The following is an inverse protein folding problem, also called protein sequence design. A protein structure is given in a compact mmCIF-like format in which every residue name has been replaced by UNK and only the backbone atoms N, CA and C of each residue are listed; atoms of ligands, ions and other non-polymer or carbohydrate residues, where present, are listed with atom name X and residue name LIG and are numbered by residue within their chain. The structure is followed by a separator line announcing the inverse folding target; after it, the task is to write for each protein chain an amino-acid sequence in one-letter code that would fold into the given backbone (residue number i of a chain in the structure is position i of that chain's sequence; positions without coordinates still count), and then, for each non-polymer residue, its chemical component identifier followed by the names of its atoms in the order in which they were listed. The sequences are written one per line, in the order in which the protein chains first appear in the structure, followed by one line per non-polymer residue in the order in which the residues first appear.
data_IF_084770407130
#
_entry.id   IF_084770407130
#
_cell.length_a   1.000
_cell.length_b   1.000
_cell.length_c   1.000
_cell.angle_alpha   90.00
_cell.angle_beta   90.00
_cell.angle_gamma   90.00
#
_symmetry.space_group_name_H-M   'P 1'
#
loop_
_entity.id
_entity.type
_entity.pdbx_description
1 polymer ?
#
# COMPACT_ATOMS: atom_id res chain seq x y z
N UNK A 1 1.99 31.25 -3.05
CA UNK A 1 1.12 29.73 -3.29
C UNK A 1 2.14 28.63 -2.84
N UNK A 2 3.74 28.41 -2.74
CA UNK A 2 3.95 27.60 -1.94
C UNK A 2 3.73 27.44 -0.22
N UNK A 3 2.97 28.28 0.35
CA UNK A 3 2.55 28.20 1.75
C UNK A 3 1.40 27.02 1.69
N UNK A 4 0.40 26.93 0.44
CA UNK A 4 -0.70 26.70 0.51
C UNK A 4 -0.11 24.86 -0.01
N UNK A 5 0.59 24.67 -1.36
CA UNK A 5 1.14 23.65 -1.36
C UNK A 5 1.73 22.92 -0.22
N UNK A 6 2.37 23.19 0.57
CA UNK A 6 3.04 22.78 1.93
C UNK A 6 2.01 22.70 3.32
N UNK A 7 1.25 23.40 2.86
CA UNK A 7 0.17 23.06 4.07
C UNK A 7 -0.41 21.56 3.83
N UNK A 8 -1.19 21.46 2.46
CA UNK A 8 -1.44 20.58 1.85
C UNK A 8 -0.73 19.19 1.96
N UNK A 9 0.49 19.35 1.10
CA UNK A 9 1.50 18.12 1.89
C UNK A 9 1.50 17.63 3.19
N UNK A 10 1.97 18.94 3.90
CA UNK A 10 1.89 18.08 5.43
C UNK A 10 0.80 17.64 5.58
N UNK A 11 -0.51 17.90 5.75
CA UNK A 11 -1.49 17.10 6.46
C UNK A 11 -1.65 15.91 5.53
N UNK A 12 -1.72 15.64 3.84
CA UNK A 12 -1.67 14.48 3.32
C UNK A 12 -1.04 13.46 4.11
N UNK A 13 0.54 13.81 4.48
CA UNK A 13 1.46 12.99 5.17
C UNK A 13 1.50 12.97 6.60
N UNK A 14 1.00 13.82 7.09
CA UNK A 14 0.41 13.68 8.36
C UNK A 14 -0.59 12.62 9.22
N UNK A 15 -1.69 12.77 8.03
CA UNK A 15 -3.14 11.43 7.97
C UNK A 15 -2.38 10.05 7.72
N UNK A 16 -1.39 9.98 6.54
CA UNK A 16 -0.51 8.92 6.19
C UNK A 16 0.27 8.39 7.56
N UNK A 17 1.03 9.19 8.33
CA UNK A 17 1.97 8.39 9.34
C UNK A 17 0.98 8.41 10.37
N UNK A 18 0.23 8.92 10.74
CA UNK A 18 -1.14 8.84 11.87
C UNK A 18 -1.60 6.99 11.49
N UNK A 19 -1.95 7.11 9.72
CA UNK A 19 -2.59 6.09 9.88
C UNK A 19 -1.43 4.70 10.31
N UNK A 20 -0.35 4.90 9.69
CA UNK A 20 0.55 3.62 10.10
C UNK A 20 1.20 3.27 11.25
N UNK A 21 0.91 4.83 12.74
CA UNK A 21 1.03 4.40 13.90
C UNK A 21 -0.31 3.39 14.51
N UNK A 22 -2.03 3.62 13.80
CA UNK A 22 -2.92 2.78 14.17
C UNK A 22 -2.72 1.64 13.50
N UNK A 23 -2.06 1.29 12.19
CA UNK A 23 -1.35 0.15 11.94
C UNK A 23 -0.87 -0.78 12.42
N UNK A 24 0.15 -0.10 13.24
CA UNK A 24 1.48 -1.02 13.64
C UNK A 24 0.67 -1.34 15.32
N UNK A 25 0.13 -0.24 15.82
CA UNK A 25 -0.83 -0.77 16.83
C UNK A 25 -1.73 -2.13 16.85
N UNK A 26 -2.28 -2.13 15.41
CA UNK A 26 -3.12 -3.24 15.15
C UNK A 26 -2.21 -4.44 15.05
N UNK A 27 -1.23 -4.52 14.60
CA UNK A 27 -0.28 -5.58 14.24
C UNK A 27 -0.19 -6.00 15.40
N UNK A 28 0.60 -4.72 16.78
CA UNK A 28 1.19 -5.53 17.70
C UNK A 28 -0.29 -6.26 18.68
N UNK A 29 -1.67 -5.91 18.47
CA UNK A 29 -2.66 -7.16 19.08
C UNK A 29 -2.97 -8.17 18.07
N UNK A 30 -2.94 -8.32 16.98
CA UNK A 30 -3.41 -8.99 16.04
C UNK A 30 -2.34 -9.80 16.62
N UNK A 31 -1.12 -9.62 16.19
CA UNK A 31 -0.36 -11.08 16.77
C UNK A 31 -0.04 -11.63 17.91
N UNK A 32 -0.49 -10.04 19.29
CA UNK A 32 -0.59 -11.07 20.27
C UNK A 32 -1.75 -12.06 20.98
N UNK A 33 -2.64 -11.56 20.38
CA UNK A 33 -4.04 -11.85 20.50
C UNK A 33 -4.83 -12.80 19.57
N UNK A 34 -4.22 -13.17 18.31
CA UNK A 34 -4.60 -13.92 17.28
C UNK A 34 -4.04 -15.59 17.33
N UNK A 35 -4.81 -16.64 17.88
CA UNK A 35 -4.13 -18.33 17.98
C UNK A 35 -3.96 -18.64 16.40
N UNK A 36 -2.90 -19.19 16.16
CA UNK A 36 -2.44 -19.86 15.50
C UNK A 36 -3.49 -20.48 14.35
N UNK A 37 -4.58 -20.80 15.03
CA UNK A 37 -5.56 -21.96 14.10
C UNK A 37 -7.10 -21.25 13.50
N UNK A 38 -6.69 -19.38 13.33
CA UNK A 38 -7.40 -18.55 13.28
C UNK A 38 -7.08 -17.44 12.23
N UNK A 39 -5.55 -17.91 11.95
CA UNK A 39 -4.94 -16.69 10.82
C UNK A 39 -4.82 -17.51 9.95
N UNK A 40 -5.56 -18.60 9.24
CA UNK A 40 -5.68 -18.68 8.07
C UNK A 40 -6.84 -18.44 7.52
N UNK A 41 -7.68 -18.22 8.27
CA UNK A 41 -9.06 -16.96 7.94
C UNK A 41 -8.63 -16.08 7.77
N UNK A 42 -7.73 -15.15 8.69
CA UNK A 42 -7.68 -14.02 8.70
C UNK A 42 -6.83 -13.69 7.29
N UNK A 43 -6.05 -14.34 6.61
CA UNK A 43 -5.61 -13.91 5.15
C UNK A 43 -6.67 -13.73 4.43
N UNK A 44 -7.64 -14.89 4.91
CA UNK A 44 -8.93 -14.59 3.54
C UNK A 44 -9.99 -12.92 4.09
N UNK A 45 -10.04 -12.72 5.06
CA UNK A 45 -10.83 -11.36 5.91
C UNK A 45 -9.81 -10.70 5.31
N UNK A 46 -8.13 -10.32 4.87
CA UNK A 46 -7.54 -9.34 4.83
C UNK A 46 -7.59 -9.13 3.20
N UNK A 47 -7.66 -10.56 2.37
CA UNK A 47 -7.29 -10.69 0.96
C UNK A 47 -9.36 -9.91 0.82
N UNK A 48 -10.01 -9.64 1.08
CA UNK A 48 -11.95 -9.21 0.88
C UNK A 48 -11.75 -7.86 1.38
N UNK A 49 -10.57 -7.06 2.50
CA UNK A 49 -10.55 -5.94 2.96
C UNK A 49 -9.59 -5.43 1.72
N UNK A 50 -8.61 -5.87 1.21
CA UNK A 50 -7.73 -5.09 -0.10
C UNK A 50 -8.47 -5.22 -1.30
N UNK A 51 -9.68 -6.21 -1.57
CA UNK A 51 -10.51 -6.14 -2.40
C UNK A 51 -11.45 -5.02 -2.24
N UNK A 52 -12.35 -4.90 -1.06
CA UNK A 52 -13.16 -3.86 -1.02
C UNK A 52 -12.21 -2.36 -0.99
N UNK A 53 -11.29 -2.50 -0.54
CA UNK A 53 -10.46 -1.08 -0.36
C UNK A 53 -9.89 -0.42 -2.16
N UNK A 54 -9.41 -1.85 -3.33
CA UNK A 54 -9.10 -1.69 -4.22
C UNK A 54 -10.02 -1.07 -5.25
N UNK A 55 -11.35 -1.18 -4.99
CA UNK A 55 -12.78 -1.05 -5.24
C UNK A 55 -13.16 0.52 -5.13
N UNK A 56 -12.66 1.01 -3.47
CA UNK A 56 -13.33 2.39 -3.45
C UNK A 56 -12.20 3.84 -3.59
N UNK A 57 -11.55 3.56 -4.56
CA UNK A 57 -11.05 4.92 -5.18
C UNK A 57 -12.04 5.64 -5.70
N UNK A 58 -13.81 5.63 -5.24
CA UNK A 58 -14.41 6.06 -5.62
C UNK A 58 -14.99 7.25 -4.23
N UNK A 59 -14.38 7.10 -2.95
CA UNK A 59 -14.46 7.88 -2.38
C UNK A 59 -15.56 8.06 -1.07
N UNK A 60 -16.19 6.33 -1.40
CA UNK A 60 -17.29 6.26 -0.56
C UNK A 60 -17.12 5.69 0.72
N UNK A 61 -16.08 4.48 0.93
CA UNK A 61 -15.55 4.09 2.10
C UNK A 61 -14.46 4.53 3.45
N UNK A 62 -13.73 5.31 3.01
CA UNK A 62 -13.32 6.20 4.07
C UNK A 62 -13.40 7.69 3.72
N UNK A 63 -14.42 8.17 4.20
CA UNK A 63 -14.73 9.98 3.98
C UNK A 63 -14.04 10.52 5.06
N UNK A 64 -13.77 9.96 6.46
CA UNK A 64 -12.52 11.11 7.19
C UNK A 64 -11.45 10.36 7.52
N UNK A 65 -10.57 11.34 8.19
CA UNK A 65 -9.42 10.57 9.34
C UNK A 65 -9.91 9.59 10.13
N UNK A 66 -10.69 9.67 10.88
CA UNK A 66 -11.62 8.80 11.80
C UNK A 66 -11.99 7.43 10.82
N UNK A 67 -12.25 7.45 10.15
CA UNK A 67 -12.68 6.14 9.33
C UNK A 67 -11.35 5.45 8.63
N UNK A 68 -10.59 6.25 8.07
CA UNK A 68 -8.97 5.78 8.33
C UNK A 68 -7.91 5.41 8.81
N UNK A 69 -7.95 6.04 9.90
CA UNK A 69 -7.19 5.05 11.30
C UNK A 69 -7.77 3.75 11.66
N UNK A 70 -9.46 3.60 11.76
CA UNK A 70 -10.02 2.64 12.30
C UNK A 70 -9.34 1.89 11.22
N UNK A 71 -9.75 1.91 9.66
CA UNK A 71 -9.48 0.66 8.03
C UNK A 71 -7.94 0.82 9.16
N UNK A 72 -6.85 1.45 9.35
CA UNK A 72 -5.84 0.89 9.58
C UNK A 72 -5.66 0.55 10.39
N UNK A 73 -6.24 0.65 11.60
CA UNK A 73 -6.16 -0.56 12.58
C UNK A 73 -6.52 -2.01 12.14
N UNK A 74 -7.54 -1.88 12.04
CA UNK A 74 -8.15 -3.31 11.56
C UNK A 74 -7.53 -4.42 10.56
N UNK A 75 -6.96 -3.44 9.40
CA UNK A 75 -5.91 -3.64 8.65
C UNK A 75 -4.71 -4.07 9.43
N UNK A 76 -4.32 -3.59 10.44
CA UNK A 76 -3.07 -3.91 11.61
C UNK A 76 -3.48 -5.36 11.87
N UNK A 77 -4.59 -5.53 12.86
CA UNK A 77 -4.68 -6.38 13.30
C UNK A 77 -4.78 -7.89 12.55
N UNK A 78 -5.20 -7.45 11.43
CA UNK A 78 -5.60 -8.54 10.26
C UNK A 78 -3.82 -8.77 9.54
N UNK A 79 -2.90 -8.12 9.42
CA UNK A 79 -1.48 -8.37 8.73
C UNK A 79 -0.40 -8.40 9.58
N UNK A 80 -0.63 -8.43 10.74
CA UNK A 80 0.07 -8.17 11.70
C UNK A 80 1.10 -9.32 12.08
N UNK A 81 0.49 -10.95 11.61
CA UNK A 81 1.26 -12.13 11.66
C UNK A 81 2.10 -12.19 9.94
N UNK A 82 1.74 -11.22 9.31
CA UNK A 82 2.48 -11.18 7.97
C UNK A 82 3.53 -10.80 8.03
N UNK A 83 3.90 -9.37 8.62
CA UNK A 83 4.80 -8.70 8.64
C UNK A 83 5.87 -9.10 9.70
N UNK A 84 5.26 -10.37 10.40
CA UNK A 84 5.97 -10.62 11.77
C UNK A 84 6.88 -11.87 10.93
N UNK A 85 5.80 -12.64 10.06
CA UNK A 85 6.83 -13.98 9.64
C UNK A 85 7.75 -13.50 8.65
N UNK A 86 7.05 -12.31 7.87
CA UNK A 86 8.96 -11.98 6.95
C UNK A 86 10.12 -11.11 8.09
N UNK A 87 9.53 -10.72 8.81
CA UNK A 87 10.52 -10.19 9.63
C UNK A 87 11.40 -11.25 10.63
N UNK A 88 10.49 -12.08 11.15
CA UNK A 88 11.56 -13.11 11.40
C UNK A 88 11.91 -13.74 10.03
N UNK A 89 11.78 -14.33 9.32
CA UNK A 89 12.34 -14.89 8.04
C UNK A 89 13.54 -13.87 7.39
N UNK A 90 13.50 -12.92 6.76
CA UNK A 90 14.80 -12.07 6.49
C UNK A 90 15.67 -11.53 7.29
N UNK A 91 15.27 -11.46 8.94
CA UNK A 91 15.82 -10.78 9.86
C UNK A 91 15.45 -9.26 9.91
N UNK A 92 15.90 -8.44 10.72
CA UNK A 92 15.90 -7.00 11.57
C UNK A 92 16.50 -6.03 9.77
N UNK A 93 17.76 -6.46 9.69
CA UNK A 93 18.24 -5.38 8.97
C UNK A 93 17.68 -5.47 7.19
N UNK A 94 17.57 -6.48 6.72
CA UNK A 94 16.79 -6.69 5.50
C UNK A 94 15.32 -6.32 5.82
N UNK A 95 14.73 -6.93 6.43
CA UNK A 95 13.20 -6.03 6.73
C UNK A 95 13.33 -4.12 6.88
N UNK A 96 14.09 -4.29 7.16
CA UNK A 96 13.87 -2.28 7.49
C UNK A 96 14.63 -1.96 6.04
N UNK A 97 16.00 -2.50 5.17
CA UNK A 97 16.03 -2.10 3.91
C UNK A 97 15.16 -2.28 2.75
N UNK A 98 14.04 -2.95 2.97
CA UNK A 98 13.30 -3.27 2.44
C UNK A 98 12.26 -1.88 2.11
N UNK A 99 11.89 -1.93 3.69
CA UNK A 99 10.85 -0.75 4.03
C UNK A 99 11.56 0.91 3.63
N UNK A 100 12.80 0.53 3.63
CA UNK A 100 13.43 2.07 3.21
C UNK A 100 13.15 1.85 2.03
N UNK A 101 13.45 0.80 1.07
CA UNK A 101 13.21 0.95 -0.28
C UNK A 101 11.67 1.36 -0.82
N UNK A 102 10.80 1.12 0.06
CA UNK A 102 9.93 1.12 -0.55
C UNK A 102 9.41 3.21 0.02
N UNK A 103 10.05 3.88 0.63
CA UNK A 103 10.00 4.94 1.07
C UNK A 103 10.76 5.69 -0.18
N UNK A 104 12.10 4.91 -0.87
CA UNK A 104 12.66 5.65 -1.65
C UNK A 104 12.42 5.77 -3.19
N UNK A 105 10.82 4.14 -3.57
CA UNK A 105 10.40 4.30 -4.43
C UNK A 105 9.41 5.40 -4.65
N UNK A 106 8.74 5.86 -3.42
CA UNK A 106 7.60 7.20 -3.47
C UNK A 106 8.78 8.24 -3.70
N UNK A 107 9.99 8.41 -3.18
CA UNK A 107 10.30 10.22 -2.93
C UNK A 107 11.36 10.19 -4.55
N UNK A 108 11.72 8.79 -5.33
CA UNK A 108 12.22 8.87 -6.83
C UNK A 108 10.72 9.37 -7.66
N UNK A 109 9.55 8.58 -7.36
CA UNK A 109 8.21 9.01 -8.10
C UNK A 109 7.93 10.45 -8.09
N UNK A 110 7.67 10.78 -6.69
CA UNK A 110 7.43 11.90 -6.67
C UNK A 110 8.36 13.33 -7.82
N UNK A 111 9.87 12.93 -7.40
CA UNK A 111 10.70 13.39 -8.49
C UNK A 111 10.53 13.52 -9.93
N UNK A 112 10.42 12.37 -10.25
CA UNK A 112 10.30 11.84 -11.63
C UNK A 112 8.90 12.46 -11.67
N UNK A 113 7.50 12.61 -11.25
CA UNK A 113 6.35 12.82 -11.71
C UNK A 113 6.53 14.98 -11.74
N UNK A 114 7.49 15.65 -10.84
CA UNK A 114 7.59 16.82 -11.31
C UNK A 114 7.94 16.89 -12.79
N UNK A 115 8.89 16.41 -13.02
CA UNK A 115 9.61 16.49 -14.62
C UNK A 115 8.48 16.02 -16.03
N UNK A 116 7.34 15.01 -15.35
CA UNK A 116 6.35 14.57 -16.12
C UNK A 116 5.18 15.74 -16.78
N UNK A 117 4.68 15.51 -18.00
CA UNK A 117 3.01 16.20 -17.78
C UNK A 117 2.05 15.36 -17.65
N UNK A 118 1.14 16.04 -17.36
CA UNK A 118 0.07 15.57 -16.18
C UNK A 118 -0.74 14.47 -17.47
N UNK A 119 -0.97 15.16 -18.72
CA UNK A 119 -1.59 14.24 -19.56
C UNK A 119 -0.62 12.43 -19.77
N UNK A 120 0.60 12.53 -19.89
CA UNK A 120 1.54 11.62 -19.65
C UNK A 120 0.95 10.46 -18.80
N UNK A 121 1.15 11.00 -17.73
CA UNK A 121 0.89 9.99 -16.35
C UNK A 121 -0.25 9.72 -16.56
N UNK A 122 -1.74 10.69 -16.17
CA UNK A 122 -2.41 10.19 -15.85
C UNK A 122 -3.30 9.23 -17.19
N UNK A 123 -3.06 9.42 -18.42
CA UNK A 123 -2.79 7.97 -19.26
C UNK A 123 -2.69 6.58 -19.08
N UNK A 124 -1.77 6.71 -18.02
CA UNK A 124 -1.12 5.21 -17.30
C UNK A 124 -2.43 4.87 -16.28
N UNK A 125 -3.17 6.17 -16.05
CA UNK A 125 -4.53 5.79 -14.92
C UNK A 125 -4.93 5.01 -15.10
N UNK A 126 -5.95 4.47 -16.00
CA UNK A 126 -6.62 3.30 -16.28
C UNK A 126 -6.19 2.36 -16.54
N UNK A 127 -4.65 1.97 -17.26
CA UNK A 127 -4.13 0.92 -17.31
C UNK A 127 -3.63 0.24 -16.44
N UNK A 128 -3.46 0.97 -15.34
CA UNK A 128 -2.70 0.72 -13.68
C UNK A 128 -3.79 0.19 -12.77
N UNK A 129 -4.97 0.65 -12.81
CA UNK A 129 -6.12 0.42 -12.47
C UNK A 129 -6.59 -1.08 -12.92
N UNK A 130 -6.31 -1.75 -13.91
CA UNK A 130 -6.98 -2.68 -14.16
C UNK A 130 -6.17 -3.61 -14.02
N UNK A 131 -4.16 -3.27 -14.40
CA UNK A 131 -3.36 -3.96 -13.64
C UNK A 131 -4.03 -4.18 -12.50
N UNK A 132 -3.78 -3.60 -11.12
CA UNK A 132 -4.23 -3.47 -9.52
C UNK A 132 -5.43 -4.81 -9.52
N UNK A 133 -6.45 -4.68 -10.68
CA UNK A 133 -7.81 -5.59 -10.68
C UNK A 133 -6.94 -6.90 -10.99
N UNK A 134 -6.51 -7.15 -11.95
CA UNK A 134 -5.98 -8.09 -12.55
C UNK A 134 -4.72 -9.38 -11.37
N UNK A 135 -3.63 -8.45 -10.98
CA UNK A 135 -3.08 -8.75 -10.10
C UNK A 135 -3.95 -9.57 -8.28
N UNK A 136 -5.08 -8.54 -7.92
CA UNK A 136 -5.96 -9.00 -6.85
C UNK A 136 -6.70 -10.34 -7.64
N UNK A 137 -7.32 -10.58 -8.69
CA UNK A 137 -7.63 -11.72 -9.19
C UNK A 137 -6.87 -12.62 -9.18
N UNK A 138 -5.37 -12.75 -9.50
CA UNK A 138 -3.95 -13.51 -9.42
C UNK A 138 -3.86 -13.86 -8.39
N UNK A 139 -3.73 -13.05 -7.26
CA UNK A 139 -3.69 -13.50 -5.96
C UNK A 139 -4.68 -13.99 -5.18
N UNK A 140 -6.18 -13.87 -5.16
CA UNK A 140 -7.08 -14.75 -4.86
C UNK A 140 -7.03 -16.56 -5.56
N UNK A 141 -6.53 -16.43 -6.77
CA UNK A 141 -6.69 -17.78 -7.43
C UNK A 141 -5.63 -18.09 -6.54
N UNK A 142 -4.22 -17.69 -6.60
CA UNK A 142 -2.96 -17.88 -5.67
C UNK A 142 -2.97 -18.59 -4.42
N UNK A 143 -4.17 -18.04 -3.48
CA UNK A 143 -4.70 -18.58 -2.43
C UNK A 143 -5.24 -19.45 -2.34
N UNK A 144 -5.97 -20.03 -3.39
CA UNK A 144 -6.72 -21.09 -3.47
C UNK A 144 -6.32 -22.79 -4.43
N UNK A 145 -5.64 -22.03 -5.13
CA UNK A 145 -5.18 -23.03 -6.04
C UNK A 145 -3.11 -23.25 -6.53
N UNK A 146 -2.53 -22.39 -5.84
CA UNK A 146 -0.95 -22.70 -6.41
C UNK A 146 -0.37 -22.11 -5.19
N UNK A 147 -0.77 -22.99 -4.21
CA UNK A 147 -0.07 -23.23 -3.08
C UNK A 147 2.16 -23.27 -3.35
N UNK A 148 2.26 -22.48 -3.27
CA UNK A 148 3.98 -23.16 -3.69
C UNK A 148 4.79 -22.01 -4.95
N UNK A 149 5.73 -20.75 -4.60
CA UNK A 149 7.12 -20.61 -4.81
C UNK A 149 6.77 -19.47 -6.04
N UNK A 150 7.32 -20.02 -7.22
CA UNK A 150 7.23 -19.54 -8.38
C UNK A 150 6.57 -18.73 -8.87
N UNK A 151 5.22 -18.80 -8.69
CA UNK A 151 4.10 -18.15 -9.08
C UNK A 151 3.82 -17.15 -8.28
N UNK A 152 4.27 -16.83 -6.79
CA UNK A 152 4.43 -16.45 -6.14
C UNK A 152 5.51 -15.08 -6.05
N UNK A 153 6.42 -15.86 -6.49
CA UNK A 153 7.93 -14.56 -7.51
C UNK A 153 6.97 -13.81 -8.71
N UNK A 154 6.51 -14.72 -9.86
CA UNK A 154 5.91 -14.07 -10.68
C UNK A 154 4.90 -12.57 -10.36
N UNK A 155 4.29 -12.99 -9.49
CA UNK A 155 2.89 -12.18 -8.95
C UNK A 155 3.71 -11.05 -8.28
N UNK A 156 4.46 -11.09 -7.60
CA UNK A 156 5.15 -9.98 -6.68
C UNK A 156 5.98 -9.20 -7.85
N UNK A 157 6.90 -10.26 -8.63
CA UNK A 157 7.73 -8.92 -9.28
C UNK A 157 6.75 -8.26 -10.20
N UNK A 158 5.46 -8.53 -10.89
CA UNK A 158 4.74 -7.77 -11.56
C UNK A 158 4.04 -6.94 -10.69
N UNK A 159 3.55 -7.30 -9.05
CA UNK A 159 3.28 -6.34 -8.22
C UNK A 159 4.08 -4.87 -7.90
N UNK A 160 5.44 -5.70 -7.31
CA UNK A 160 6.71 -4.15 -7.22
C UNK A 160 6.45 -3.28 -8.72
N UNK A 161 6.29 -3.61 -9.85
CA UNK A 161 6.09 -3.09 -11.09
C UNK A 161 4.76 -2.10 -11.47
N UNK A 162 3.85 -2.61 -11.49
CA UNK A 162 2.42 -1.71 -10.91
C UNK A 162 2.25 -0.81 -9.54
N UNK A 163 2.39 -1.34 -8.61
CA UNK A 163 3.13 -0.53 -7.70
C UNK A 163 3.66 0.83 -7.68
N UNK A 164 4.86 0.58 -8.45
CA UNK A 164 6.02 1.42 -8.05
C UNK A 164 5.14 2.36 -9.30
N UNK A 165 4.80 2.13 -10.32
CA UNK A 165 4.12 2.78 -11.66
C UNK A 165 2.78 3.93 -10.47
N UNK A 166 1.86 3.27 -10.31
CA UNK A 166 0.93 3.46 -9.23
C UNK A 166 1.47 4.49 -8.78
N UNK A 167 2.55 4.88 -7.91
CA UNK A 167 3.04 5.68 -6.48
C UNK A 167 3.09 6.95 -7.56
N UNK A 168 3.97 6.76 -8.43
CA UNK A 168 4.13 7.81 -9.63
C UNK A 168 2.62 8.21 -10.06
N UNK A 169 1.54 7.98 -10.53
CA UNK A 169 0.39 8.27 -10.26
C UNK A 169 -0.03 8.93 -9.28
N UNK A 170 0.32 8.53 -8.34
CA UNK A 170 -0.56 8.97 -6.77
C UNK A 170 0.00 10.15 -6.88
N UNK A 171 1.52 10.60 -6.70
CA UNK A 171 2.39 11.66 -6.13
C UNK A 171 1.88 12.61 -7.50
N UNK A 172 1.92 12.48 -8.76
CA UNK A 172 1.29 13.88 -10.14
C UNK A 172 -0.25 13.69 -9.67
N UNK A 173 -1.40 13.33 -8.85
CA UNK A 173 -2.26 13.70 -8.73
C UNK A 173 -2.11 14.36 -7.55
N UNK A 174 -1.43 14.26 -6.54
CA UNK A 174 -1.09 15.15 -5.57
C UNK A 174 -0.61 16.85 -6.46
N UNK A 175 0.55 16.64 -6.81
CA UNK A 175 0.90 18.27 -7.41
C UNK A 175 0.18 18.34 -7.89
N UNK A 176 -0.73 18.27 -9.03
CA UNK A 176 -1.91 18.42 -9.82
C UNK A 176 -2.79 19.46 -9.16
N UNK A 177 -2.90 18.46 -7.93
CA UNK A 177 -4.50 18.69 -6.57
C UNK A 177 -3.97 19.87 -5.68
N UNK A 178 -2.40 20.01 -5.52
CA UNK A 178 -2.09 21.08 -4.28
C UNK A 178 -1.91 22.36 -4.85
N UNK A 179 -1.61 22.06 -6.63
CA UNK A 179 -1.03 23.64 -7.25
C UNK A 179 -2.12 24.56 -7.18
N UNK A 180 -3.69 23.91 -7.50
CA UNK A 180 -4.79 24.98 -7.66
C UNK A 180 -5.70 25.66 -6.44
N UNK A 181 -5.85 24.41 -5.17
CA UNK A 181 -6.38 24.73 -4.36
C UNK A 181 -5.87 24.44 -3.26
N UNK A 182 -6.74 24.70 -1.98
CA UNK A 182 -6.58 24.58 0.03
C UNK A 182 -7.11 22.96 -0.36
N UNK A 183 -7.11 21.62 -0.10
CA UNK A 183 -7.77 20.44 -0.26
C UNK A 183 -8.72 20.45 0.51
N UNK A 184 -9.99 19.89 0.28
CA UNK A 184 -10.84 19.20 1.40
C UNK A 184 -10.48 18.60 2.10
N UNK A 185 -11.28 17.86 3.57
CA UNK A 185 -10.65 16.67 4.33
C UNK A 185 -10.68 15.53 3.22
N UNK A 186 -11.72 15.49 2.63
CA UNK A 186 -12.36 13.92 1.93
C UNK A 186 -10.80 13.83 1.04
N UNK A 187 -10.47 14.76 -0.07
CA UNK A 187 -9.14 14.68 -0.49
C UNK A 187 -8.32 14.33 -0.09
N UNK A 188 -7.57 15.33 1.18
CA UNK A 188 -6.62 14.46 1.97
C UNK A 188 -7.03 13.41 2.66
N UNK A 189 -7.98 12.41 2.96
CA UNK A 189 -8.04 11.45 3.55
C UNK A 189 -8.08 10.89 1.86
N UNK A 190 -8.66 10.84 0.56
CA UNK A 190 -8.44 10.17 -0.18
C UNK A 190 -7.01 9.74 -0.44
N UNK A 191 -6.21 11.30 -0.83
CA UNK A 191 -4.41 10.87 -1.21
C UNK A 191 -4.16 9.88 -0.17
N UNK A 192 -3.93 10.53 0.94
CA UNK A 192 -3.44 9.93 1.95
C UNK A 192 -3.76 8.34 2.08
N UNK A 193 -5.09 7.52 1.89
CA UNK A 193 -5.57 6.23 1.84
C UNK A 193 -4.42 5.59 0.75
N UNK A 194 -4.95 6.71 -0.64
CA UNK A 194 -3.74 5.85 -1.84
C UNK A 194 -2.71 5.63 -1.76
N UNK A 195 -1.66 6.46 -1.14
CA UNK A 195 -0.34 6.60 -0.59
C UNK A 195 -0.37 4.97 0.40
N UNK A 196 -1.14 5.04 1.76
CA UNK A 196 -1.29 4.24 2.72
C UNK A 196 -1.33 2.76 1.82
N UNK A 197 -2.29 2.49 1.13
CA UNK A 197 -2.36 0.76 0.16
C UNK A 197 -1.45 0.73 -0.74
N UNK A 198 -0.61 1.46 -1.32
CA UNK A 198 -0.04 1.20 -2.46
C UNK A 198 1.38 1.22 -1.54
N UNK A 199 1.57 1.84 -0.67
CA UNK A 199 3.00 1.72 0.58
C UNK A 199 2.93 0.29 0.73
N UNK A 200 1.56 -0.45 1.15
CA UNK A 200 1.56 -1.37 2.02
C UNK A 200 1.50 -2.89 1.24
N UNK A 201 1.11 -2.61 -0.39
CA UNK A 201 0.76 -3.80 -1.48
C UNK A 201 2.62 -3.63 -1.69
N UNK A 202 3.37 -2.28 -1.64
CA UNK A 202 4.80 -2.52 -2.27
C UNK A 202 5.41 -3.34 -1.47
N UNK A 203 5.05 -2.92 -0.09
CA UNK A 203 5.61 -3.71 0.96
C UNK A 203 5.86 -4.88 1.16
N UNK A 204 4.81 -5.55 0.99
CA UNK A 204 4.28 -6.65 1.14
C UNK A 204 4.43 -7.33 -0.07
N UNK A 205 5.02 -6.85 -1.50
CA UNK A 205 5.68 -7.36 -2.37
C UNK A 205 7.24 -7.35 -2.29
N UNK A 206 7.01 -6.90 -1.89
CA UNK A 206 8.98 -6.91 -2.03
C UNK A 206 9.63 -8.01 -0.55
N UNK A 207 8.71 -7.72 0.15
CA UNK A 207 9.11 -8.54 0.96
C UNK A 207 8.71 -10.02 0.84
N UNK A 208 8.13 -10.30 -0.05
CA UNK A 208 7.72 -11.69 -0.68
C UNK A 208 8.50 -11.95 -1.78
N UNK A 209 8.75 -10.86 -2.35
CA UNK A 209 10.00 -10.99 -3.66
C UNK A 209 10.86 -11.97 -2.71
N UNK A 210 11.88 -11.14 -2.18
CA UNK A 210 12.80 -11.16 -1.19
C UNK A 210 13.25 -12.16 -0.04
N UNK A 211 12.06 -12.93 0.43
CA UNK A 211 11.82 -13.97 1.09
C UNK A 211 12.10 -15.29 0.13
N UNK A 212 11.35 -15.42 -0.87
CA UNK A 212 11.53 -16.21 -1.92
C UNK A 212 12.99 -16.57 -2.76
N UNK A 213 13.43 -15.24 -2.77
CA UNK A 213 14.59 -15.33 -3.23
C UNK A 213 16.02 -15.79 -2.49
N UNK A 214 15.60 -15.75 -0.84
CA UNK A 214 16.20 -16.15 -0.09
C UNK A 214 16.35 -17.42 0.02
N UNK A 215 15.02 -18.03 0.44
CA UNK A 215 14.58 -19.43 0.53
C UNK A 215 15.08 -20.58 -0.58
N UNK A 216 15.41 -19.84 -2.06
CA UNK A 216 15.79 -20.77 -3.36
C UNK A 216 17.54 -20.78 -3.49
N UNK A 217 18.04 -20.07 -2.30
CA UNK A 217 20.00 -19.98 -2.01
C UNK A 217 19.97 -20.53 -0.60
#
# INVERSE_FOLDING_TARGET
MDSIAKKNYLEILKTFFIALVFLALGSFIGVNFIPYSIRYMLNIAFFILILVSAFTRRGGFVPNKVSMNIYAFILGILTGSTYVYYFYNLGAGTFISIVIGVVLIFGISYLVALNQSEETIFRLGPMITIGILVLLILEFINIFFFKFGTFDLIISAIGIVIYSVYALVIMKSIQSRCKYSILSESEIVTFSFSIFISFLNLLVDLLRFVSILKNDN
#
